data_IF_833172547038
#
_entry.id   IF_833172547038
#
_cell.length_a   1.000
_cell.length_b   1.000
_cell.length_c   1.000
_cell.angle_alpha   90.00
_cell.angle_beta   90.00
_cell.angle_gamma   90.00
#
_symmetry.space_group_name_H-M   'P 1'
#
loop_
_entity.id
_entity.type
_entity.pdbx_description
1 polymer ?
#
# COMPACT_ATOMS: atom_id res chain seq x y z
N UNK A 1 -3.12 -27.30 22.50
CA UNK A 1 -2.62 -26.30 22.28
C UNK A 1 -1.81 -25.46 23.45
N UNK A 2 -0.48 -25.47 23.37
CA UNK A 2 0.34 -24.40 24.43
C UNK A 2 -0.67 -23.46 24.61
N UNK A 3 -0.86 -23.00 25.89
CA UNK A 3 -1.06 -21.50 26.33
C UNK A 3 0.12 -20.76 26.22
N UNK A 4 0.10 -20.00 24.97
CA UNK A 4 1.26 -19.16 24.61
C UNK A 4 0.98 -17.68 25.31
N UNK A 5 1.38 -18.08 26.62
CA UNK A 5 1.67 -16.66 27.63
C UNK A 5 1.85 -15.60 26.87
N UNK A 6 1.14 -14.54 26.90
CA UNK A 6 1.29 -13.05 26.30
C UNK A 6 2.46 -12.74 26.82
N UNK A 7 3.87 -12.50 26.15
CA UNK A 7 5.35 -11.47 26.17
C UNK A 7 4.27 -10.60 26.80
N UNK A 8 5.15 -10.00 28.07
CA UNK A 8 4.94 -8.76 28.13
C UNK A 8 6.10 -7.72 27.43
N UNK A 9 4.86 -7.05 26.10
CA UNK A 9 5.55 -6.26 25.46
C UNK A 9 5.64 -5.14 26.14
N UNK A 10 6.49 -4.08 26.30
CA UNK A 10 6.27 -2.55 26.46
C UNK A 10 6.88 -1.87 25.56
N UNK A 11 6.04 -0.96 25.56
CA UNK A 11 6.64 -0.07 24.51
C UNK A 11 7.76 1.43 25.15
N UNK A 12 9.05 1.79 24.45
CA UNK A 12 10.27 2.46 24.91
C UNK A 12 9.87 3.61 23.95
N UNK A 13 9.46 4.79 24.80
CA UNK A 13 9.78 5.86 23.90
C UNK A 13 11.17 5.99 24.05
N UNK A 14 11.97 6.64 22.71
CA UNK A 14 12.87 6.65 22.35
C UNK A 14 13.31 8.66 22.52
N UNK A 15 14.64 8.05 22.55
CA UNK A 15 14.83 10.38 23.43
C UNK A 15 14.52 11.24 22.14
N UNK A 16 14.72 10.68 20.69
CA UNK A 16 14.51 11.94 19.68
C UNK A 16 13.04 11.60 19.59
N UNK A 17 12.30 13.01 19.50
CA UNK A 17 10.65 12.91 19.04
C UNK A 17 10.85 12.82 17.86
N UNK A 18 9.55 12.97 17.57
CA UNK A 18 9.03 12.95 15.99
C UNK A 18 9.00 14.46 15.35
N UNK A 19 9.20 15.22 16.21
CA UNK A 19 9.04 17.10 15.48
C UNK A 19 10.72 17.32 15.73
N UNK A 20 11.84 16.47 16.15
CA UNK A 20 13.45 16.70 15.90
C UNK A 20 13.35 16.17 14.45
N UNK A 21 12.99 14.86 14.20
CA UNK A 21 13.05 13.78 12.76
C UNK A 21 12.20 15.40 11.59
N UNK A 22 11.06 15.35 12.11
CA UNK A 22 10.51 16.79 11.33
C UNK A 22 11.36 18.08 10.51
N UNK A 23 11.93 18.43 11.81
CA UNK A 23 12.40 19.28 11.86
C UNK A 23 13.99 19.17 11.00
N UNK A 24 13.82 18.04 11.52
CA UNK A 24 15.82 17.96 10.36
C UNK A 24 15.34 17.73 8.97
N UNK A 25 13.98 17.14 8.83
CA UNK A 25 13.79 16.62 7.14
C UNK A 25 13.35 18.09 6.71
N UNK A 26 12.83 18.79 7.32
CA UNK A 26 12.16 20.31 7.07
C UNK A 26 10.68 20.23 6.64
N UNK A 27 10.34 18.88 6.86
CA UNK A 27 8.82 18.23 6.22
C UNK A 27 7.88 17.29 7.49
N UNK A 28 6.88 17.33 7.04
CA UNK A 28 6.13 16.30 8.00
C UNK A 28 5.75 14.90 7.09
N UNK A 29 5.82 13.99 7.42
CA UNK A 29 5.61 12.61 7.21
C UNK A 29 4.01 12.59 6.67
N UNK A 30 3.67 11.88 5.85
CA UNK A 30 2.17 11.44 5.28
C UNK A 30 2.45 9.89 4.95
N UNK A 31 1.54 9.16 4.67
CA UNK A 31 0.94 7.83 4.43
C UNK A 31 -0.23 8.10 3.02
N UNK A 32 0.49 8.30 1.96
CA UNK A 32 -0.65 8.25 0.61
C UNK A 32 -0.92 6.88 0.27
N UNK A 33 -1.87 6.39 0.25
CA UNK A 33 -2.46 5.20 0.09
C UNK A 33 -2.79 5.08 -0.92
N UNK A 34 -2.62 4.52 -2.24
CA UNK A 34 -3.28 4.40 -3.42
C UNK A 34 -3.84 2.96 -3.11
N UNK A 35 -4.94 2.94 -3.58
CA UNK A 35 -5.66 1.81 -3.99
C UNK A 35 -6.23 1.61 -5.11
N UNK A 36 -6.99 0.81 -5.72
CA UNK A 36 -7.68 0.17 -6.90
C UNK A 36 -7.40 -1.49 -7.56
N UNK A 37 -7.54 -1.42 -8.51
CA UNK A 37 -7.70 -2.62 -9.32
C UNK A 37 -6.29 -3.00 -10.22
N UNK A 38 -5.98 -4.01 -10.54
CA UNK A 38 -4.70 -4.39 -10.84
C UNK A 38 -5.15 -3.55 -12.37
N UNK A 39 -3.41 -2.97 -12.34
CA UNK A 39 -3.55 -2.16 -14.31
C UNK A 39 -4.41 -1.07 -14.25
N UNK A 40 -5.06 -0.57 -12.84
CA UNK A 40 -5.44 0.85 -12.31
C UNK A 40 -4.64 1.99 -12.93
N UNK A 41 -3.56 1.83 -12.74
CA UNK A 41 -2.03 2.96 -12.51
C UNK A 41 -2.09 3.52 -11.19
N UNK A 42 -2.28 2.52 -10.74
CA UNK A 42 -1.37 3.15 -9.23
C UNK A 42 -0.28 3.35 -8.99
N UNK A 43 0.74 2.18 -9.20
CA UNK A 43 2.00 2.28 -9.54
C UNK A 43 2.76 3.53 -10.09
N UNK A 44 1.65 3.79 -11.55
CA UNK A 44 2.67 4.81 -12.35
C UNK A 44 2.21 6.24 -12.03
N UNK A 45 1.37 6.54 -10.94
CA UNK A 45 0.74 7.88 -10.60
C UNK A 45 1.72 7.62 -9.11
N UNK A 46 1.94 6.66 -8.07
CA UNK A 46 2.63 6.83 -7.14
C UNK A 46 4.12 6.66 -7.50
N UNK A 47 5.02 6.41 -8.69
CA UNK A 47 6.61 6.60 -8.79
C UNK A 47 6.30 8.13 -9.99
N UNK A 48 5.38 8.47 -10.12
CA UNK A 48 5.57 9.87 -11.02
C UNK A 48 5.42 11.09 -9.78
N UNK A 49 4.35 10.61 -8.76
CA UNK A 49 4.07 11.36 -7.69
C UNK A 49 5.75 11.26 -7.09
N UNK A 50 6.58 9.88 -6.66
CA UNK A 50 8.23 10.42 -5.88
C UNK A 50 8.83 11.24 -6.57
N UNK A 51 8.49 10.94 -7.48
CA UNK A 51 9.69 12.15 -8.80
C UNK A 51 9.44 13.36 -8.45
N UNK A 52 8.49 13.82 -8.43
CA UNK A 52 7.71 15.52 -8.53
C UNK A 52 8.41 15.66 -7.10
N UNK A 53 7.77 14.91 -6.18
CA UNK A 53 8.35 14.94 -4.27
C UNK A 53 10.01 15.50 -4.08
N UNK A 54 10.21 14.72 -4.39
CA UNK A 54 12.02 14.55 -4.65
C UNK A 54 12.29 15.43 -5.67
N UNK A 55 11.65 15.99 -6.44
CA UNK A 55 12.72 17.35 -7.50
C UNK A 55 12.26 18.64 -6.55
N UNK A 56 11.22 18.46 -5.77
CA UNK A 56 10.76 19.32 -4.96
C UNK A 56 11.48 19.32 -3.07
N UNK A 57 12.44 18.90 -3.26
CA UNK A 57 13.13 18.37 -1.87
C UNK A 57 12.49 17.51 -0.85
N UNK A 58 11.66 17.20 -1.22
CA UNK A 58 10.76 16.31 -0.08
C UNK A 58 11.10 14.73 -0.16
N UNK A 59 11.16 14.30 0.63
CA UNK A 59 11.56 13.20 0.98
C UNK A 59 10.45 11.80 0.87
N UNK A 60 10.36 10.95 -0.08
CA UNK A 60 9.41 10.02 -0.43
C UNK A 60 10.12 8.37 -1.15
N UNK A 61 9.25 8.15 -0.67
CA UNK A 61 9.61 6.19 -0.84
C UNK A 61 8.00 5.69 -1.01
N UNK A 62 8.59 4.88 -2.28
CA UNK A 62 7.21 4.33 -3.09
C UNK A 62 6.90 3.06 -2.84
N UNK A 63 6.15 2.06 -1.65
CA UNK A 63 6.07 1.12 -1.39
C UNK A 63 5.14 0.47 -2.71
N UNK A 64 5.95 -0.35 -3.43
CA UNK A 64 4.63 -0.71 -4.57
C UNK A 64 4.59 -2.51 -4.05
N UNK A 65 3.07 -3.06 -4.49
CA UNK A 65 3.26 -4.30 -3.97
C UNK A 65 3.85 -5.54 -4.11
N UNK A 66 4.22 -5.10 -5.86
CA UNK A 66 4.94 -6.60 -6.12
C UNK A 66 6.47 -6.48 -5.61
N UNK A 67 6.70 -5.37 -5.62
CA UNK A 67 8.49 -5.06 -5.10
C UNK A 67 8.46 -5.61 -3.12
N UNK A 68 6.93 -5.23 -2.61
CA UNK A 68 7.35 -5.45 -0.94
C UNK A 68 7.39 -7.17 -1.52
N UNK A 69 6.82 -7.83 -2.27
CA UNK A 69 6.72 -9.54 -2.27
C UNK A 69 7.81 -10.10 -2.27
N UNK A 70 8.60 -8.85 -2.99
CA UNK A 70 10.26 -9.98 -2.99
C UNK A 70 10.88 -10.27 -1.52
N UNK A 71 10.83 -9.72 -0.75
CA UNK A 71 11.41 -9.35 0.50
C UNK A 71 10.13 -9.53 1.84
N UNK A 72 9.93 -7.97 2.28
CA UNK A 72 9.15 -8.06 3.51
C UNK A 72 7.71 -8.78 3.69
N UNK A 73 7.06 -9.30 2.62
CA UNK A 73 5.86 -10.39 2.28
C UNK A 73 6.21 -11.02 0.73
N UNK A 74 7.27 -12.05 1.12
CA UNK A 74 7.63 -12.90 0.36
C UNK A 74 6.81 -13.81 0.29
N UNK A 75 6.40 -14.50 -0.66
CA UNK A 75 5.88 -15.95 -0.83
C UNK A 75 6.72 -16.99 -0.16
N UNK A 76 5.85 -18.21 0.16
CA UNK A 76 6.97 -19.59 0.64
C UNK A 76 7.96 -19.90 -0.84
N UNK A 77 7.53 -19.76 -1.89
CA UNK A 77 8.31 -20.16 -3.11
C UNK A 77 10.26 -19.19 -3.30
N UNK A 78 9.71 -18.05 -3.05
CA UNK A 78 10.89 -16.92 -3.09
C UNK A 78 11.15 -16.79 -1.49
N UNK A 79 11.05 -17.49 -0.17
CA UNK A 79 11.46 -17.80 0.22
C UNK A 79 12.48 -18.58 0.73
N UNK A 80 11.89 -19.82 0.15
CA UNK A 80 13.26 -21.37 -0.30
C UNK A 80 13.73 -20.55 -0.94
N UNK A 81 13.85 -19.94 -2.38
CA UNK A 81 14.80 -19.89 -3.23
C UNK A 81 15.74 -18.54 -2.90
N UNK A 82 15.21 -17.43 -1.97
CA UNK A 82 16.13 -16.36 -1.93
C UNK A 82 16.82 -16.52 -0.47
N UNK A 83 16.11 -17.30 0.33
CA UNK A 83 16.83 -17.23 1.50
C UNK A 83 17.04 -18.25 2.38
N UNK A 84 16.87 -19.60 1.61
CA UNK A 84 17.28 -20.80 1.75
C UNK A 84 16.34 -21.47 3.33
N UNK A 85 15.19 -21.29 3.15
CA UNK A 85 13.88 -21.60 4.47
C UNK A 85 13.77 -23.05 3.79
N UNK A 86 13.66 -24.22 5.22
CA UNK A 86 12.86 -25.08 4.99
C UNK A 86 11.10 -25.21 4.37
N UNK A 87 10.68 -25.81 3.72
CA UNK A 87 9.83 -25.68 3.08
C UNK A 87 8.42 -25.79 4.52
N UNK A 88 8.93 -26.08 5.46
CA UNK A 88 8.09 -25.55 6.53
C UNK A 88 7.69 -24.64 6.95
N UNK A 89 8.71 -23.70 7.28
CA UNK A 89 9.44 -22.19 7.56
C UNK A 89 8.47 -21.37 6.80
N UNK A 90 9.18 -21.84 5.33
CA UNK A 90 8.72 -20.73 4.27
C UNK A 90 6.98 -20.80 4.12
N UNK A 91 6.31 -21.96 4.15
CA UNK A 91 4.81 -21.92 4.49
C UNK A 91 4.31 -21.49 5.48
N UNK A 92 4.87 -21.05 6.51
CA UNK A 92 4.75 -20.55 7.94
C UNK A 92 4.68 -19.14 7.61
N UNK A 93 5.94 -18.70 6.96
CA UNK A 93 6.26 -17.24 7.54
C UNK A 93 5.75 -16.47 5.91
N UNK A 94 5.66 -16.97 4.71
CA UNK A 94 5.18 -16.57 3.41
C UNK A 94 3.69 -16.20 2.73
N UNK A 95 3.54 -15.14 2.47
CA UNK A 95 2.71 -14.79 2.04
C UNK A 95 2.03 -15.41 0.64
N UNK A 96 0.38 -16.15 1.03
CA UNK A 96 0.46 -16.14 -0.68
C UNK A 96 -0.82 -15.01 -1.17
N UNK A 97 -1.90 -15.44 -1.69
CA UNK A 97 -3.28 -14.92 -2.00
C UNK A 97 -4.49 -15.14 -1.63
N UNK A 98 -4.29 -15.73 -0.45
CA UNK A 98 -5.46 -16.11 0.27
C UNK A 98 -6.57 -15.14 0.95
N UNK A 99 -7.77 -14.91 0.82
CA UNK A 99 -7.97 -13.46 1.82
C UNK A 99 -7.24 -13.47 3.15
N UNK A 100 -7.19 -14.35 4.09
CA UNK A 100 -5.77 -14.06 5.41
C UNK A 100 -4.59 -13.48 4.81
N UNK A 101 -3.75 -13.91 3.69
CA UNK A 101 -2.98 -13.44 3.75
C UNK A 101 -2.50 -12.33 2.96
N UNK A 102 -3.99 -11.75 2.43
CA UNK A 102 -4.02 -10.57 1.57
C UNK A 102 -4.18 -9.55 3.24
N UNK A 103 -5.13 -10.10 4.39
CA UNK A 103 -5.15 -9.15 5.35
C UNK A 103 -3.78 -9.43 5.97
N UNK A 104 -3.13 -9.44 6.08
CA UNK A 104 -1.66 -9.95 7.16
C UNK A 104 -0.62 -9.10 5.71
N UNK A 105 -0.19 -9.32 4.47
CA UNK A 105 -0.22 -7.77 3.75
C UNK A 105 -0.33 -7.11 3.81
N UNK A 106 -1.10 -6.41 3.86
CA UNK A 106 -1.81 -4.83 4.11
C UNK A 106 -1.80 -4.41 5.72
N UNK A 107 -1.71 -5.32 6.67
CA UNK A 107 -1.45 -5.17 8.35
C UNK A 107 0.11 -4.74 8.13
N UNK A 108 0.95 -5.81 7.68
CA UNK A 108 2.67 -5.38 7.52
C UNK A 108 2.78 -3.72 7.04
N UNK A 109 2.00 -3.58 5.96
CA UNK A 109 2.29 -2.48 4.86
C UNK A 109 1.73 -1.19 5.83
N UNK A 110 0.54 -1.41 6.35
CA UNK A 110 0.06 -0.29 7.58
C UNK A 110 1.21 -0.10 8.69
N UNK A 111 1.87 -0.96 8.92
CA UNK A 111 2.96 -0.42 10.42
C UNK A 111 4.12 -0.05 9.56
N UNK A 112 4.60 -0.44 7.91
CA UNK A 112 6.18 -0.02 7.40
C UNK A 112 5.04 1.19 7.23
N UNK A 113 4.57 1.97 6.70
CA UNK A 113 4.11 3.09 5.76
C UNK A 113 4.15 4.02 7.38
N UNK A 114 3.09 3.65 8.40
CA UNK A 114 3.58 4.57 9.67
C UNK A 114 4.54 5.04 9.98
N UNK A 115 5.56 3.91 9.61
CA UNK A 115 7.14 3.79 10.58
C UNK A 115 7.80 5.10 9.62
N UNK A 116 7.46 4.95 8.34
CA UNK A 116 8.03 6.03 7.43
C UNK A 116 7.61 7.42 7.69
N UNK A 117 6.34 7.21 7.53
CA UNK A 117 5.53 8.57 8.11
C UNK A 117 5.88 9.35 9.44
N UNK A 118 5.89 8.35 10.39
CA UNK A 118 6.01 8.73 11.63
C UNK A 118 7.77 9.18 12.02
N UNK A 119 8.78 8.75 10.62
CA UNK A 119 10.58 9.63 10.60
C UNK A 119 10.66 10.30 9.60
N UNK A 120 9.19 11.05 8.96
CA UNK A 120 8.83 12.27 8.33
C UNK A 120 8.65 12.18 6.74
N UNK A 121 8.87 10.60 6.29
CA UNK A 121 8.66 10.99 4.91
C UNK A 121 7.31 10.52 4.43
N UNK A 122 7.39 11.05 3.04
CA UNK A 122 5.97 10.34 2.40
C UNK A 122 6.10 9.01 1.93
N UNK A 123 5.29 7.99 2.43
CA UNK A 123 5.27 6.74 2.11
C UNK A 123 4.40 6.85 1.20
N UNK A 124 4.63 6.47 -0.07
CA UNK A 124 3.20 5.93 -1.40
C UNK A 124 2.93 4.87 -0.84
N UNK A 125 1.92 4.41 -0.28
CA UNK A 125 1.79 2.73 -0.80
C UNK A 125 1.13 2.67 -1.61
N UNK A 126 1.38 1.44 -2.76
CA UNK A 126 0.88 1.14 -4.07
C UNK A 126 0.09 -0.51 -3.89
N UNK A 127 -0.92 -0.56 -3.52
CA UNK A 127 -1.79 -1.82 -3.38
C UNK A 127 -2.35 -1.88 -3.80
N UNK A 128 -3.34 -3.38 -4.45
CA UNK A 128 -4.40 -3.57 -4.78
C UNK A 128 -5.61 -3.26 -3.52
N UNK A 129 -5.43 -3.66 -2.20
CA UNK A 129 -6.33 -3.57 -1.08
C UNK A 129 -7.76 -3.59 -1.02
N UNK A 130 -7.97 -4.71 -1.76
CA UNK A 130 -9.43 -4.79 -2.07
C UNK A 130 -10.53 -4.52 -0.74
N UNK A 131 -9.92 -5.49 0.32
CA UNK A 131 -11.20 -4.91 1.38
C UNK A 131 -11.37 -3.47 2.21
N UNK A 132 -12.54 -3.27 2.79
CA UNK A 132 -12.42 -1.89 3.33
C UNK A 132 -12.04 -1.85 4.61
N UNK A 133 -11.99 -3.02 5.11
CA UNK A 133 -11.69 -3.23 6.61
C UNK A 133 -10.30 -3.41 6.55
N UNK A 134 -9.31 -4.07 6.06
CA UNK A 134 -8.07 -3.90 5.87
C UNK A 134 -7.34 -2.44 5.71
N UNK A 135 -7.91 -1.44 4.82
CA UNK A 135 -8.01 -0.20 4.38
C UNK A 135 -8.16 0.27 5.67
N UNK A 136 -9.17 0.35 6.39
CA UNK A 136 -9.45 1.22 7.59
C UNK A 136 -8.17 0.51 8.36
N UNK A 137 -8.08 -0.60 9.01
CA UNK A 137 -7.28 -1.12 9.76
C UNK A 137 -6.15 -0.84 9.67
N UNK A 138 -5.81 0.05 8.30
CA UNK A 138 -4.56 0.55 8.01
C UNK A 138 -3.96 2.01 9.04
N UNK A 139 -5.80 2.87 7.94
CA UNK A 139 -5.80 4.06 8.83
C UNK A 139 -5.90 4.72 10.16
N UNK A 140 -6.51 3.41 10.76
CA UNK A 140 -7.00 3.18 11.87
C UNK A 140 -5.29 3.35 12.90
N UNK A 141 -4.48 2.35 12.48
CA UNK A 141 -3.07 2.55 12.99
C UNK A 141 -2.21 3.71 13.02
N UNK A 142 -2.47 4.49 11.77
CA UNK A 142 -2.15 5.93 11.78
C UNK A 142 -2.52 6.89 12.74
N UNK A 143 -4.01 7.10 12.72
CA UNK A 143 -4.53 7.53 13.31
C UNK A 143 -4.17 7.20 15.42
N UNK A 144 -4.14 6.11 15.63
CA UNK A 144 -3.83 5.47 17.26
C UNK A 144 -2.54 5.64 17.27
N UNK A 145 -2.02 6.06 16.62
CA UNK A 145 0.28 6.10 16.93
C UNK A 145 0.17 7.02 18.39
N UNK A 146 1.11 5.84 18.84
CA UNK A 146 1.59 6.32 20.12
C UNK A 146 2.02 7.75 20.32
N UNK A 147 3.03 8.27 19.19
CA UNK A 147 3.50 10.13 19.49
C UNK A 147 2.66 10.65 18.76
N UNK A 148 1.69 10.40 18.33
CA UNK A 148 0.47 11.38 18.06
C UNK A 148 0.11 11.13 16.36
N UNK A 149 -1.34 11.60 16.19
CA UNK A 149 -2.14 10.99 15.03
C UNK A 149 -0.48 11.09 13.54
N UNK A 150 -0.76 10.12 12.44
CA UNK A 150 -0.36 10.51 11.21
C UNK A 150 -1.08 10.41 10.17
N UNK A 151 -0.69 11.24 9.54
CA UNK A 151 -1.74 11.94 8.39
C UNK A 151 -1.58 10.21 7.45
N UNK A 152 -2.98 10.13 7.07
CA UNK A 152 -3.27 9.18 6.36
C UNK A 152 -4.33 9.31 4.98
N UNK A 153 -3.39 9.60 3.94
CA UNK A 153 -4.32 10.12 2.39
C UNK A 153 -5.08 8.78 2.04
N UNK A 154 -6.15 8.06 1.75
CA UNK A 154 -6.67 7.40 0.84
C UNK A 154 -6.58 8.09 -0.29
N UNK A 155 -6.25 7.26 -2.01
CA UNK A 155 -6.00 7.87 -3.18
C UNK A 155 -6.73 6.79 -3.49
N UNK A 156 -7.62 6.88 -3.78
CA UNK A 156 -8.52 6.12 -5.11
C UNK A 156 -8.06 6.34 -6.37
N UNK A 157 -7.58 4.71 -7.02
CA UNK A 157 -7.57 5.20 -8.31
C UNK A 157 -8.28 4.47 -8.98
N UNK A 158 -9.70 5.05 -9.82
CA UNK A 158 -10.82 5.22 -10.03
C UNK A 158 -10.75 4.53 -11.44
N UNK A 159 -10.00 3.43 -12.05
CA UNK A 159 -9.88 2.81 -13.03
C UNK A 159 -10.83 1.61 -13.33
N UNK A 160 -12.07 2.20 -14.67
CA UNK A 160 -13.07 0.61 -15.09
C UNK A 160 -12.43 -0.74 -15.14
N UNK A 161 -12.88 -1.34 -14.54
CA UNK A 161 -12.15 -2.43 -14.67
C UNK A 161 -11.96 -3.29 -16.00
N UNK A 162 -12.90 -2.34 -17.14
CA UNK A 162 -12.51 -3.13 -18.36
C UNK A 162 -11.84 -2.17 -18.98
N UNK A 163 -11.04 -1.59 -18.81
CA UNK A 163 -9.99 -0.20 -19.03
C UNK A 163 -8.62 -0.90 -18.23
N UNK A 164 -8.98 -1.64 -17.31
CA UNK A 164 -7.99 -2.40 -16.48
C UNK A 164 -8.23 -3.89 -17.31
N UNK A 165 -8.82 -4.72 -17.73
CA UNK A 165 -8.30 -5.96 -18.67
C UNK A 165 -7.90 -5.42 -20.19
N UNK A 166 -8.14 -4.29 -20.25
CA UNK A 166 -7.25 -4.18 -21.96
C UNK A 166 -6.56 -3.45 -22.40
N UNK A 167 -5.64 -3.17 -20.70
CA UNK A 167 -4.20 -2.75 -20.31
C UNK A 167 -3.73 -4.30 -19.89
N UNK A 168 -4.27 -5.08 -18.91
CA UNK A 168 -3.64 -6.15 -18.84
C UNK A 168 -1.94 -6.53 -18.56
N UNK A 169 -1.18 -5.72 -18.72
CA UNK A 169 0.26 -5.68 -18.48
C UNK A 169 1.36 -6.34 -18.03
N UNK A 170 0.67 -7.73 -17.36
CA UNK A 170 0.77 -9.00 -16.71
C UNK A 170 0.61 -10.23 -17.03
N UNK A 171 -0.75 -10.33 -17.91
CA UNK A 171 -1.40 -11.10 -18.52
C UNK A 171 -2.52 -11.61 -17.46
N UNK A 172 -3.06 -11.31 -16.37
CA UNK A 172 -3.35 -11.49 -15.24
C UNK A 172 -5.21 -11.72 -15.03
N UNK A 173 -5.65 -10.71 -15.93
CA UNK A 173 -6.79 -10.56 -16.38
C UNK A 173 -7.25 -11.75 -17.11
N UNK A 174 -6.44 -11.95 -18.45
CA UNK A 174 -6.44 -13.16 -19.24
C UNK A 174 -6.41 -14.32 -18.46
N UNK A 175 -5.85 -14.95 -17.33
CA UNK A 175 -5.60 -15.95 -17.14
C UNK A 175 -6.44 -15.93 -15.73
N UNK A 176 -7.24 -15.23 -14.89
CA UNK A 176 -8.31 -15.27 -14.49
C UNK A 176 -10.03 -15.46 -15.31
N UNK A 177 -9.60 -15.06 -16.05
CA UNK A 177 -11.34 -15.01 -16.60
C UNK A 177 -11.00 -16.54 -17.49
N UNK A 178 -9.71 -17.05 -17.74
CA UNK A 178 -9.64 -18.31 -18.40
C UNK A 178 -10.05 -19.40 -17.52
N UNK A 179 -9.86 -19.45 -15.94
CA UNK A 179 -9.75 -20.38 -15.24
C UNK A 179 -11.27 -20.33 -14.93
N UNK A 180 -11.86 -19.27 -14.87
CA UNK A 180 -13.31 -18.95 -14.45
C UNK A 180 -14.21 -19.70 -15.49
N UNK A 181 -13.25 -19.48 -16.64
CA UNK A 181 -14.17 -20.15 -18.08
C UNK A 181 -14.35 -22.15 -17.37
N UNK A 182 -13.24 -22.55 -17.15
CA UNK A 182 -12.90 -23.63 -16.78
C UNK A 182 -13.01 -24.16 -15.37
N UNK A 183 -13.88 -23.17 -14.99
CA UNK A 183 -15.09 -24.02 -13.69
C UNK A 183 -14.04 -24.04 -12.40
N UNK A 184 -12.70 -23.25 -12.65
CA UNK A 184 -11.71 -22.86 -11.57
C UNK A 184 -11.46 -21.49 -11.39
N UNK A 185 -12.13 -20.77 -9.85
CA UNK A 185 -11.49 -19.45 -9.24
C UNK A 185 -10.09 -19.54 -9.07
N UNK A 186 -9.66 -18.71 -9.48
CA UNK A 186 -8.24 -18.21 -8.89
C UNK A 186 -8.08 -17.17 -7.84
N UNK A 187 -9.14 -16.48 -6.85
CA UNK A 187 -9.21 -15.46 -6.21
C UNK A 187 -8.89 -13.95 -6.74
N UNK A 188 -9.05 -13.82 -8.21
CA UNK A 188 -8.04 -12.86 -8.88
C UNK A 188 -9.64 -11.45 -8.25
N UNK A 189 -8.77 -10.29 -8.05
CA UNK A 189 -9.27 -9.17 -7.65
C UNK A 189 -9.86 -8.55 -8.53
N UNK A 190 -11.50 -8.53 -8.71
CA UNK A 190 -12.10 -8.07 -9.81
C UNK A 190 -12.77 -8.88 -10.72
N UNK A 191 -12.47 -10.14 -10.65
CA UNK A 191 -13.26 -11.23 -11.54
C UNK A 191 -13.99 -12.32 -10.54
N UNK A 192 -13.28 -12.87 -9.87
CA UNK A 192 -13.79 -13.69 -9.09
C UNK A 192 -13.39 -13.64 -7.39
N UNK A 193 -13.09 -12.59 -7.25
CA UNK A 193 -12.68 -12.06 -6.29
C UNK A 193 -12.91 -10.31 -5.58
N UNK A 194 -14.19 -9.67 -4.87
CA UNK A 194 -14.44 -8.37 -4.80
C UNK A 194 -13.35 -7.65 -4.41
N UNK A 195 -13.45 -6.77 -5.60
CA UNK A 195 -13.22 -5.44 -4.83
C UNK A 195 -14.04 -4.54 -4.54
N UNK A 196 -13.74 -3.66 -2.89
CA UNK A 196 -14.28 -2.78 -2.07
C UNK A 196 -13.81 -1.71 -2.42
N UNK A 197 -14.61 -0.91 -3.58
CA UNK A 197 -14.01 0.89 -3.57
C UNK A 197 -14.62 1.29 -2.07
N UNK A 198 -13.56 2.50 -1.59
CA UNK A 198 -13.70 2.90 -0.51
C UNK A 198 -14.95 3.81 -0.50
N UNK A 199 -15.08 4.31 0.69
CA UNK A 199 -16.64 4.71 0.38
C UNK A 199 -16.56 6.41 0.59
N UNK A 200 -15.51 6.84 1.06
CA UNK A 200 -14.88 8.12 1.32
C UNK A 200 -13.65 8.58 1.42
N UNK A 201 -12.66 8.08 0.07
CA UNK A 201 -11.50 8.41 -0.44
C UNK A 201 -11.01 9.86 -0.03
N UNK A 202 -10.04 10.09 0.25
CA UNK A 202 -9.82 11.96 0.17
C UNK A 202 -9.40 12.59 -1.38
N UNK A 203 -8.68 11.39 -2.18
CA UNK A 203 -8.89 11.63 -3.43
C UNK A 203 -9.42 11.02 -4.28
N UNK A 204 -9.63 11.01 -5.31
CA UNK A 204 -10.38 9.98 -6.57
C UNK A 204 -9.29 10.74 -7.95
N UNK A 205 -8.41 9.48 -8.63
CA UNK A 205 -8.35 9.74 -9.64
C UNK A 205 -8.74 8.59 -10.82
N UNK A 206 -9.56 9.18 -12.10
CA UNK A 206 -9.79 7.93 -13.10
C UNK A 206 -8.54 7.90 -13.97
N UNK A 207 -7.73 7.11 -14.47
CA UNK A 207 -6.58 6.63 -15.46
C UNK A 207 -6.78 6.54 -16.94
N UNK A 208 -8.52 6.64 -16.70
CA UNK A 208 -9.45 6.11 -18.26
C UNK A 208 -9.25 7.76 -18.85
N UNK A 209 -9.67 8.60 -18.29
CA UNK A 209 -10.27 9.60 -18.55
C UNK A 209 -9.04 10.92 -17.94
N UNK A 210 -7.96 10.88 -16.80
CA UNK A 210 -7.21 12.08 -16.91
C UNK A 210 -5.77 11.38 -17.15
N UNK A 211 -4.85 12.16 -17.47
CA UNK A 211 -3.37 12.01 -17.53
C UNK A 211 -2.94 11.47 -16.59
N UNK A 212 -1.75 11.25 -16.28
CA UNK A 212 -0.68 10.89 -15.04
C UNK A 212 -0.34 12.32 -14.33
N UNK A 213 -0.03 12.86 -15.19
CA UNK A 213 -0.14 14.65 -14.47
C UNK A 213 -1.13 15.36 -14.22
N UNK A 214 -2.01 14.91 -14.76
CA UNK A 214 -3.38 15.67 -14.26
C UNK A 214 -3.40 14.81 -12.38
N UNK A 215 -3.35 13.31 -12.78
CA UNK A 215 -3.38 12.97 -11.13
C UNK A 215 -1.97 13.37 -9.99
N UNK A 216 -0.85 13.33 -10.21
CA UNK A 216 0.12 14.27 -10.03
C UNK A 216 -0.18 15.65 -9.34
N UNK A 217 -1.16 16.13 -9.82
CA UNK A 217 -0.97 17.77 -9.74
C UNK A 217 -2.14 17.73 -9.05
N UNK A 218 -3.56 16.94 -9.24
CA UNK A 218 -4.46 16.55 -8.17
C UNK A 218 -3.93 16.28 -6.96
N UNK A 219 -2.72 15.06 -6.69
CA UNK A 219 -2.36 14.82 -5.26
C UNK A 219 -1.28 15.82 -4.69
N UNK A 220 -0.64 16.46 -5.39
CA UNK A 220 0.54 17.28 -5.16
C UNK A 220 -0.50 18.68 -4.59
N UNK A 221 -1.53 19.25 -5.36
CA UNK A 221 -2.06 20.47 -4.71
C UNK A 221 -3.30 20.19 -3.49
N UNK A 222 -3.65 18.64 -3.29
CA UNK A 222 -3.90 18.55 -1.74
C UNK A 222 -3.12 18.92 -1.04
N UNK A 223 -2.17 18.13 -1.11
CA UNK A 223 -0.55 18.46 -0.47
C UNK A 223 -0.14 19.37 -0.21
N UNK A 224 -0.45 20.52 -0.85
CA UNK A 224 -0.12 22.05 -0.24
C UNK A 224 -1.17 22.65 0.30
N UNK A 225 -2.28 22.73 -0.07
CA UNK A 225 -3.48 22.88 0.57
C UNK A 225 -3.35 22.49 1.60
N UNK A 226 -3.00 21.38 2.18
CA UNK A 226 -3.33 20.99 3.42
C UNK A 226 -1.82 21.40 4.36
N UNK A 227 -0.93 21.89 3.71
CA UNK A 227 0.63 22.33 4.26
C UNK A 227 1.38 20.92 4.84
N UNK A 228 0.92 20.05 3.70
CA UNK A 228 2.33 19.20 4.02
C UNK A 228 3.33 19.53 2.93
N UNK A 229 3.29 20.24 1.94
CA UNK A 229 3.91 20.58 0.83
C UNK A 229 4.07 22.34 0.47
N UNK A 230 5.02 22.76 0.42
CA UNK A 230 5.00 24.42 0.28
C UNK A 230 5.37 24.25 -1.20
N UNK A 231 3.80 25.79 -1.62
CA UNK A 231 3.81 26.02 -2.97
C UNK A 231 5.10 26.34 -3.75
#
# INVERSE_FOLDING_TARGET
MADIQPTQVFYHAGTVTRDERHALLKQNGATLWFTGLSGSGKSTLAVALEQVLIQRGHAAYVLDGDNVRMGLNAGPKILMDTRALAETSAKRFGLGFSPEDREENIRRIGEVSRLFADSGLFALTSFISPYRKDRDAARKIHEQNKTGAIPYIEIFVNTPIETCEQRDPKGLYKQARDAVAAGKGMGFTGVDDPYEAPLKPELSWDASTQTVEQGVALVLNYLIERGYVKS
#
